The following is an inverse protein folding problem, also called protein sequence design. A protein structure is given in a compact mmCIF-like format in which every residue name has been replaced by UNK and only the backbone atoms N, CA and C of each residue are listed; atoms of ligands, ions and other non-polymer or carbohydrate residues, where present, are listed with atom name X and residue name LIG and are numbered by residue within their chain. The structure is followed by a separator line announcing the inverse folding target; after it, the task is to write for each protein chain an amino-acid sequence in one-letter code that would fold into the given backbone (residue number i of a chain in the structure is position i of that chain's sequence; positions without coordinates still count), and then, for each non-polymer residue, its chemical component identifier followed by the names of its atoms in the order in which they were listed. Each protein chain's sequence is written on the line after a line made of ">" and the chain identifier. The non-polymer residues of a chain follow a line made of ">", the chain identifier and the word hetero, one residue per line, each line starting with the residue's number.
data_IF_505857538092
#
_entry.id   IF_505857538092
#
_cell.length_a   1.000
_cell.length_b   1.000
_cell.length_c   1.000
_cell.angle_alpha   90.00
_cell.angle_beta   90.00
_cell.angle_gamma   90.00
#
_symmetry.space_group_name_H-M   'P 1'
#
loop_
_entity.id
_entity.type
_entity.pdbx_description
1 polymer ?
#
# COMPACT_ATOMS: atom_id res chain seq x y z
N UNK A 1 21.88 3.12 23.41
CA UNK A 1 21.75 2.38 22.56
C UNK A 1 20.42 3.45 20.90
N UNK A 2 20.87 3.12 20.04
CA UNK A 2 20.09 3.74 18.93
C UNK A 2 18.99 3.48 18.48
N UNK A 3 17.64 4.33 18.33
CA UNK A 3 16.55 3.54 18.23
C UNK A 3 16.41 3.79 16.84
N UNK A 4 16.33 2.69 15.96
CA UNK A 4 16.11 3.11 14.50
C UNK A 4 14.75 3.07 14.81
N UNK A 5 14.08 3.23 13.78
CA UNK A 5 12.88 3.46 12.96
C UNK A 5 12.57 1.94 12.83
N UNK A 6 11.41 1.42 13.38
CA UNK A 6 11.16 -0.10 12.98
C UNK A 6 11.22 -0.37 11.55
N UNK A 7 11.21 -1.36 10.81
CA UNK A 7 11.39 -1.91 9.76
C UNK A 7 10.04 -1.80 9.07
N UNK A 8 9.72 -1.39 8.25
CA UNK A 8 7.61 -1.55 7.76
C UNK A 8 8.15 -2.67 6.73
N UNK A 9 6.70 -3.30 7.08
CA UNK A 9 6.42 -4.28 5.76
C UNK A 9 5.19 -4.16 4.78
N UNK A 10 5.66 -3.45 3.32
CA UNK A 10 4.73 -3.48 2.85
C UNK A 10 4.02 -4.40 1.82
N UNK A 11 2.97 -4.90 1.80
CA UNK A 11 2.24 -5.27 0.58
C UNK A 11 2.37 -4.37 -0.63
N UNK A 12 3.24 -4.46 -1.87
CA UNK A 12 2.37 -3.98 -2.93
C UNK A 12 1.31 -4.85 -3.43
N UNK A 13 -0.03 -4.54 -3.88
CA UNK A 13 -0.71 -5.06 -4.95
C UNK A 13 -1.08 -4.54 -6.23
N UNK A 14 -0.38 -4.76 -7.36
CA UNK A 14 -0.88 -4.08 -8.56
C UNK A 14 0.20 -5.26 -9.56
N UNK A 15 -0.67 -5.38 -10.71
CA UNK A 15 -0.30 -6.18 -11.55
C UNK A 15 0.69 -6.20 -12.84
N UNK A 16 1.17 -4.62 -12.59
CA UNK A 16 2.47 -4.25 -13.41
C UNK A 16 3.53 -4.67 -12.75
N UNK A 17 4.08 -5.49 -13.43
CA UNK A 17 5.78 -5.71 -12.90
C UNK A 17 7.06 -4.71 -13.07
N UNK A 18 6.69 -3.37 -14.11
CA UNK A 18 7.38 -2.09 -13.82
C UNK A 18 6.99 -1.88 -12.29
N UNK A 19 5.70 -1.36 -11.70
CA UNK A 19 6.16 -0.25 -10.88
C UNK A 19 5.93 -1.38 -9.22
N UNK A 20 6.07 -2.91 -9.74
CA UNK A 20 6.49 -3.58 -8.46
C UNK A 20 7.99 -3.46 -8.47
N UNK A 21 8.58 -3.61 -9.30
CA UNK A 21 10.10 -3.46 -9.60
C UNK A 21 10.66 -1.74 -8.76
N UNK A 22 10.30 -0.47 -9.38
CA UNK A 22 10.26 0.51 -8.73
C UNK A 22 10.13 0.66 -7.49
N UNK A 23 8.65 0.41 -6.80
CA UNK A 23 8.34 0.29 -5.76
C UNK A 23 9.24 -0.64 -4.34
N UNK A 24 9.30 -2.00 -5.06
CA UNK A 24 10.09 -2.77 -4.29
C UNK A 24 11.77 -2.08 -4.05
N UNK A 25 12.29 -1.58 -5.18
CA UNK A 25 13.98 -0.89 -4.80
C UNK A 25 13.34 0.43 -4.30
N UNK A 26 13.43 1.28 -4.98
CA UNK A 26 13.04 2.59 -3.71
C UNK A 26 12.66 2.40 -2.00
N UNK A 27 11.96 1.71 -2.16
CA UNK A 27 11.49 1.62 -0.48
C UNK A 27 12.75 1.14 0.11
N UNK A 28 13.07 -0.62 -0.52
CA UNK A 28 13.89 -1.10 0.11
C UNK A 28 15.43 -0.35 0.64
N UNK A 29 15.47 0.56 -0.52
CA UNK A 29 16.78 1.14 -0.22
C UNK A 29 17.01 2.44 0.15
N UNK A 30 15.78 3.44 0.12
CA UNK A 30 15.43 4.80 0.98
C UNK A 30 14.91 4.51 1.88
N UNK A 31 14.12 3.26 2.48
CA UNK A 31 13.48 3.33 3.50
C UNK A 31 13.92 2.02 4.36
N UNK A 32 14.62 0.68 4.21
CA UNK A 32 14.95 -0.18 4.23
C UNK A 32 13.52 -1.25 5.00
N UNK A 33 12.20 -0.72 4.30
CA UNK A 33 11.46 -1.33 4.29
C UNK A 33 11.45 -2.78 3.35
N UNK A 34 10.41 -4.09 4.10
CA UNK A 34 10.69 -4.90 3.29
C UNK A 34 9.03 -4.50 2.50
N UNK A 35 9.26 -5.46 1.12
CA UNK A 35 8.33 -4.98 0.21
C UNK A 35 8.18 -6.34 -0.18
N UNK A 36 6.53 -6.99 -0.01
CA UNK A 36 6.24 -8.47 -0.56
C UNK A 36 5.30 -7.78 -1.64
N UNK A 37 5.32 -8.31 -2.87
CA UNK A 37 4.61 -8.15 -4.18
C UNK A 37 3.28 -9.07 -4.07
N UNK A 38 2.09 -8.76 -4.83
CA UNK A 38 0.79 -9.56 -5.15
C UNK A 38 0.61 -8.65 -6.67
N UNK A 39 0.00 -10.09 -7.71
CA UNK A 39 -0.18 -9.50 -9.03
C UNK A 39 -1.43 -9.68 -9.29
N UNK A 40 -2.39 -10.12 -7.94
CA UNK A 40 -3.70 -9.78 -8.16
C UNK A 40 -4.73 -9.82 -6.88
N UNK A 41 -5.48 -9.11 -6.73
CA UNK A 41 -6.23 -9.19 -5.45
C UNK A 41 -6.50 -10.40 -4.77
N UNK A 42 -6.87 -11.59 -5.59
CA UNK A 42 -6.40 -12.66 -4.76
C UNK A 42 -5.44 -12.93 -3.99
N UNK A 43 -4.32 -12.94 -4.83
CA UNK A 43 -2.73 -12.95 -4.39
C UNK A 43 -2.83 -12.18 -3.04
N UNK A 44 -2.80 -11.12 -3.00
CA UNK A 44 -2.82 -9.77 -2.27
C UNK A 44 -3.51 -10.16 -0.62
N UNK A 45 -4.82 -11.14 -0.99
CA UNK A 45 -5.77 -10.98 0.27
C UNK A 45 -5.04 -12.30 0.55
N UNK A 46 -4.29 -13.21 0.16
CA UNK A 46 -3.99 -14.29 0.65
C UNK A 46 -2.37 -14.19 1.75
N UNK A 47 -1.94 -12.86 0.81
CA UNK A 47 -0.80 -12.75 1.85
C UNK A 47 -0.75 -11.26 2.66
N UNK A 48 -1.73 -10.58 2.82
CA UNK A 48 -2.53 -9.90 3.47
C UNK A 48 -2.52 -10.84 5.04
N UNK A 49 -3.11 -12.06 4.81
CA UNK A 49 -3.54 -12.76 6.06
C UNK A 49 -2.08 -13.19 6.09
N UNK A 50 -0.96 -13.95 5.37
CA UNK A 50 -0.03 -14.63 5.93
C UNK A 50 0.85 -13.89 6.61
N UNK A 51 0.76 -12.56 5.90
CA UNK A 51 2.11 -12.08 6.03
C UNK A 51 1.89 -10.74 7.05
N UNK A 52 0.68 -10.38 7.53
CA UNK A 52 0.32 -9.44 8.20
C UNK A 52 1.12 -7.80 8.07
N UNK A 53 1.06 -7.70 6.93
CA UNK A 53 1.76 -6.20 6.50
C UNK A 53 1.89 -4.89 7.50
N UNK A 54 2.02 -3.79 7.53
CA UNK A 54 2.14 -2.61 8.03
C UNK A 54 1.64 -2.12 7.08
N UNK A 55 1.35 -1.80 5.81
CA UNK A 55 0.39 -1.18 5.27
C UNK A 55 0.10 -1.99 3.88
N UNK A 56 -1.10 -2.03 3.57
CA UNK A 56 -1.27 -2.14 1.38
C UNK A 56 -1.19 -1.14 1.08
N UNK A 57 -0.08 -1.28 -0.08
CA UNK A 57 -0.58 -0.58 -1.24
C UNK A 57 -1.44 -0.71 -2.13
N UNK A 58 -2.47 -0.79 -2.97
CA UNK A 58 -3.68 -1.25 -3.55
C UNK A 58 -3.80 -0.39 -4.45
N UNK A 59 -3.42 -1.18 -5.99
CA UNK A 59 -4.22 -0.47 -7.18
C UNK A 59 -5.68 -0.70 -7.28
N UNK A 60 -6.10 0.33 -8.23
CA UNK A 60 -7.30 -0.14 -8.13
C UNK A 60 -8.13 -0.69 -8.80
N UNK A 61 -7.32 -0.41 -10.15
CA UNK A 61 -7.38 -0.73 -11.91
C UNK A 61 -6.86 -1.97 -11.69
N UNK A 62 -7.15 -3.47 -11.51
CA UNK A 62 -6.76 -4.28 -11.85
C UNK A 62 -7.54 -5.59 -12.59
N UNK A 63 -7.27 -6.36 -13.46
CA UNK A 63 -8.29 -7.24 -13.99
C UNK A 63 -8.88 -8.70 -12.83
N UNK A 64 -10.26 -8.85 -13.50
CA UNK A 64 -10.73 -9.72 -12.04
C UNK A 64 -11.62 -9.33 -11.31
N UNK A 65 -10.47 -8.96 -10.61
CA UNK A 65 -10.63 -8.37 -8.74
C UNK A 65 -10.45 -6.64 -8.84
N UNK A 66 -11.26 -5.57 -9.29
CA UNK A 66 -10.81 -4.34 -8.39
C UNK A 66 -10.05 -4.13 -7.08
N UNK A 67 -9.71 -2.89 -6.65
CA UNK A 67 -9.48 -2.53 -5.69
C UNK A 67 -10.27 -2.59 -4.60
N UNK A 68 -11.64 -1.88 -5.04
CA UNK A 68 -12.77 -2.01 -4.12
C UNK A 68 -13.49 -3.66 -4.08
N UNK A 69 -13.33 -4.16 -4.97
CA UNK A 69 -13.89 -6.00 -4.39
C UNK A 69 -13.06 -6.50 -3.49
N UNK A 70 -11.36 -5.99 -3.76
CA UNK A 70 -10.42 -6.54 -2.63
C UNK A 70 -10.73 -5.60 -1.33
N UNK A 71 -11.11 -4.24 -0.91
CA UNK A 71 -11.48 -3.89 0.02
C UNK A 71 -12.82 -5.01 0.83
N UNK A 72 -13.78 -4.88 -0.04
CA UNK A 72 -14.70 -5.38 0.62
C UNK A 72 -14.30 -6.91 1.25
N UNK A 73 -13.56 -8.11 0.39
CA UNK A 73 -13.24 -8.88 0.85
C UNK A 73 -12.01 -8.67 2.04
N UNK A 74 -11.30 -7.57 2.27
CA UNK A 74 -10.28 -7.69 3.34
C UNK A 74 -11.66 -7.04 4.96
N UNK A 75 -12.22 -6.73 4.32
CA UNK A 75 -13.25 -5.85 5.89
C UNK A 75 -14.07 -6.85 6.32
N UNK A 76 -14.32 -7.95 5.59
CA UNK A 76 -14.53 -8.93 6.17
C UNK A 76 -14.14 -9.85 7.26
N UNK A 77 -13.30 -9.46 7.50
CA UNK A 77 -12.08 -10.39 8.58
C UNK A 77 -11.63 -9.67 9.60
N UNK A 78 -11.93 -9.66 10.22
CA UNK A 78 -11.81 -9.12 11.34
C UNK A 78 -10.27 -8.66 11.72
N UNK A 79 -9.41 -9.89 11.77
CA UNK A 79 -7.99 -9.51 11.88
C UNK A 79 -7.54 -8.57 11.33
N UNK A 80 -7.89 -8.92 10.03
CA UNK A 80 -7.72 -7.31 8.91
C UNK A 80 -8.19 -6.12 9.09
N UNK A 81 -8.43 -5.72 9.98
CA UNK A 81 -9.34 -4.70 9.97
C UNK A 81 -8.58 -3.63 10.53
N UNK A 82 -7.54 -3.61 11.20
CA UNK A 82 -6.28 -2.73 11.41
C UNK A 82 -5.05 -2.70 10.61
N UNK A 83 -5.25 -3.44 9.03
CA UNK A 83 -3.84 -2.82 8.13
C UNK A 83 -4.77 -1.98 7.50
N UNK A 84 -3.56 -0.58 7.46
CA UNK A 84 -4.20 0.48 7.19
C UNK A 84 -3.98 0.31 5.18
N UNK A 85 -4.72 0.53 4.19
CA UNK A 85 -4.91 0.48 3.03
C UNK A 85 -4.17 2.53 2.70
N UNK A 86 -3.41 1.96 1.31
CA UNK A 86 -3.45 3.15 0.54
C UNK A 86 -3.69 3.28 -0.76
N UNK A 87 -4.23 4.23 -1.39
CA UNK A 87 -4.28 3.95 -2.75
C UNK A 87 -2.78 4.11 -3.58
N UNK A 88 -2.93 3.39 -4.88
CA UNK A 88 -1.31 3.72 -5.52
C UNK A 88 -2.48 3.40 -7.04
N UNK A 89 -2.43 4.89 -7.80
CA UNK A 89 -3.50 4.45 -8.96
C UNK A 89 -3.34 5.60 -9.63
N UNK A 90 -3.26 5.47 -11.46
CA UNK A 90 -3.27 6.43 -12.36
C UNK A 90 -4.84 6.99 -12.25
N UNK A 91 -5.66 6.69 -11.42
CA UNK A 91 -6.90 7.41 -11.50
C UNK A 91 -6.94 8.59 -10.45
N UNK A 92 -6.14 8.75 -9.14
CA UNK A 92 -6.12 9.42 -8.06
C UNK A 92 -6.78 10.50 -8.48
N UNK A 93 -6.73 11.37 -9.32
CA UNK A 93 -8.00 12.92 -9.85
C UNK A 93 -9.08 12.44 -9.72
N UNK A 94 -9.36 11.12 -10.23
CA UNK A 94 -11.34 11.02 -10.16
C UNK A 94 -11.68 10.82 -8.46
N UNK A 95 -10.50 10.53 -7.22
CA UNK A 95 -10.89 9.82 -6.03
C UNK A 95 -10.90 11.34 -5.23
N UNK A 96 -11.64 11.77 -4.50
CA UNK A 96 -12.19 12.34 -3.78
C UNK A 96 -12.10 12.82 -2.16
N UNK A 97 -11.28 12.98 -1.40
CA UNK A 97 -10.59 12.55 0.00
C UNK A 97 -12.24 12.12 0.59
N UNK A 98 -12.97 12.38 1.05
CA UNK A 98 -13.89 11.65 1.51
C UNK A 98 -14.84 10.29 0.87
N UNK A 99 -14.38 10.07 -0.19
CA UNK A 99 -15.09 8.64 -1.00
C UNK A 99 -13.92 7.64 -0.73
N UNK A 100 -12.24 8.03 -0.70
CA UNK A 100 -11.53 7.19 0.12
C UNK A 100 -11.87 6.91 1.74
N UNK A 101 -11.43 7.84 2.45
CA UNK A 101 -11.78 7.87 3.40
C UNK A 101 -13.11 7.16 4.19
N UNK A 102 -14.54 7.19 3.38
CA UNK A 102 -15.38 6.79 3.82
C UNK A 102 -15.01 4.80 3.70
N UNK A 103 -14.17 4.87 2.76
CA UNK A 103 -13.66 3.03 2.39
C UNK A 103 -12.93 2.41 3.78
N UNK A 104 -12.22 3.40 4.27
CA UNK A 104 -11.41 3.39 5.41
C UNK A 104 -10.08 3.03 4.76
N UNK A 105 -9.77 3.99 3.93
CA UNK A 105 -8.18 3.92 2.70
C UNK A 105 -7.56 5.32 3.56
N UNK A 106 -6.75 5.06 3.93
CA UNK A 106 -5.56 6.32 4.63
C UNK A 106 -5.31 7.19 3.52
N UNK A 107 -5.38 7.11 2.24
CA UNK A 107 -4.55 7.91 1.36
C UNK A 107 -4.49 7.63 0.15
N UNK A 108 -4.22 8.48 -0.77
CA UNK A 108 -4.30 8.17 -2.23
C UNK A 108 -2.63 8.33 -2.63
N UNK A 109 -2.05 7.84 -3.69
CA UNK A 109 -0.85 8.06 -4.15
C UNK A 109 -1.14 7.59 -5.78
N UNK A 110 -0.97 9.30 -6.64
CA UNK A 110 -1.06 8.91 -7.73
C UNK A 110 0.14 8.40 -8.65
N UNK A 111 -0.30 7.56 -9.23
CA UNK A 111 0.96 7.31 -10.60
C UNK A 111 0.78 8.18 -11.85
N UNK A 112 1.91 8.73 -12.45
CA UNK A 112 3.21 8.20 -11.79
C UNK A 112 3.75 8.78 -10.72
N UNK A 113 4.33 7.83 -9.45
CA UNK A 113 4.77 8.94 -8.58
C UNK A 113 6.48 9.38 -8.37
N UNK A 114 6.68 9.94 -7.72
CA UNK A 114 8.46 10.09 -7.54
C UNK A 114 9.24 8.91 -6.31
N UNK A 115 9.58 8.60 -6.92
CA UNK A 115 10.59 7.39 -6.58
C UNK A 115 11.55 7.65 -5.52
N UNK A 116 11.83 8.80 -5.78
CA UNK A 116 13.07 9.40 -4.71
C UNK A 116 12.22 9.51 -3.14
N UNK A 117 10.74 10.00 -3.25
CA UNK A 117 9.57 10.45 -2.14
C UNK A 117 8.60 9.37 -2.10
N UNK A 118 8.55 7.73 -2.14
CA UNK A 118 7.45 7.56 -2.15
C UNK A 118 7.53 7.02 -0.70
N UNK A 119 8.52 6.53 0.10
CA UNK A 119 8.41 6.56 1.88
C UNK A 119 8.38 7.07 2.21
N UNK A 120 8.33 8.51 1.90
CA UNK A 120 7.69 9.76 2.48
C UNK A 120 6.03 9.88 2.10
N UNK A 121 5.78 9.61 1.26
CA UNK A 121 3.96 10.07 0.77
C UNK A 121 3.16 8.87 1.83
N UNK A 122 4.13 7.61 1.54
CA UNK A 122 3.18 6.49 2.90
C UNK A 122 3.55 6.86 3.70
N UNK A 123 4.35 7.22 4.77
CA UNK A 123 4.43 7.47 6.06
C UNK A 123 3.27 8.32 6.45
N UNK A 124 3.39 9.84 5.74
CA UNK A 124 2.88 11.02 5.90
C UNK A 124 1.33 10.28 5.90
N UNK A 125 0.85 9.64 4.89
CA UNK A 125 -0.32 9.20 4.75
C UNK A 125 -1.13 8.12 6.52
N UNK A 126 0.18 7.62 6.43
CA UNK A 126 -0.07 6.89 7.64
C UNK A 126 0.52 7.50 9.33
N UNK A 127 1.27 8.61 8.94
CA UNK A 127 1.75 8.94 10.32
C UNK A 127 2.87 8.79 11.10
N UNK A 128 3.57 7.81 10.17
CA UNK A 128 5.00 7.15 10.53
C UNK A 128 5.89 8.06 10.60
N UNK A 129 6.52 8.28 11.96
CA UNK A 129 7.89 8.94 11.54
C UNK A 129 8.96 8.74 11.21
N UNK A 130 9.75 9.08 10.26
CA UNK A 130 10.76 8.30 9.51
C UNK A 130 12.45 8.93 10.37
N UNK A 131 12.30 8.99 11.32
CA UNK A 131 13.38 9.10 12.39
C UNK A 131 14.50 10.49 12.12
N UNK A 132 14.04 11.15 11.09
CA UNK A 132 14.46 12.55 11.28
C UNK A 132 14.12 13.68 12.61
#
# INVERSE_FOLDING_TARGET
>A
MMVTSASKRILLIDDEPDVQRVVQTCLEKLAQWTVITATSAEEGLLKAIAEQPDVILLDIMMPKMDGYMFLDALWVKPEMQFIPVVFLTAQAGLLKPHHYETLGVKGIIAKPFDPLTLHRAIASALNWDLGT
#
